data_IF_183825236468
#
_entry.id   IF_183825236468
#
_cell.length_a   1.000
_cell.length_b   1.000
_cell.length_c   1.000
_cell.angle_alpha   90.00
_cell.angle_beta   90.00
_cell.angle_gamma   90.00
#
_symmetry.space_group_name_H-M   'P 1'
#
loop_
_entity.id
_entity.type
_entity.pdbx_description
1 polymer ?
#
# COMPACT_ATOMS: atom_id res chain seq x y z
N UNK A 1 -9.36 13.50 -1.87
CA UNK A 1 -8.80 13.77 -0.63
C UNK A 1 -7.98 11.90 -0.62
N UNK A 2 -6.85 11.59 -0.07
CA UNK A 2 -6.25 10.53 -0.84
C UNK A 2 -6.77 9.96 0.53
N UNK A 3 -7.11 9.56 1.67
CA UNK A 3 -7.68 8.36 2.22
C UNK A 3 -8.92 8.99 2.81
N UNK A 4 -9.45 10.18 2.43
CA UNK A 4 -10.50 10.46 2.77
C UNK A 4 -11.78 10.26 1.90
N UNK A 5 -12.87 9.69 2.07
CA UNK A 5 -13.69 9.93 1.11
C UNK A 5 -14.40 10.83 0.80
N UNK A 6 -15.13 11.07 -0.43
CA UNK A 6 -15.34 12.46 -0.97
C UNK A 6 -17.34 11.56 -0.47
N UNK A 7 -18.41 12.64 -0.99
CA UNK A 7 -19.92 12.21 -1.06
C UNK A 7 -20.10 11.82 -2.00
N UNK A 8 -19.50 11.61 -3.22
CA UNK A 8 -19.85 10.40 -4.53
C UNK A 8 -19.38 9.09 -3.97
N UNK A 9 -18.39 8.69 -3.61
CA UNK A 9 -17.44 7.89 -3.06
C UNK A 9 -18.52 7.07 -2.22
N UNK A 10 -18.74 7.74 -1.03
CA UNK A 10 -19.73 7.59 -0.04
C UNK A 10 -20.65 7.03 -0.35
N UNK A 11 -21.61 7.48 -1.80
CA UNK A 11 -22.66 6.71 -2.40
C UNK A 11 -22.75 5.64 -2.76
N UNK A 12 -21.52 6.18 -3.80
CA UNK A 12 -20.69 4.38 -4.26
C UNK A 12 -20.84 3.27 -3.26
N UNK A 13 -19.97 3.29 -2.30
CA UNK A 13 -19.62 2.59 -0.99
C UNK A 13 -21.12 1.93 -0.85
N UNK A 14 -21.78 3.01 -0.05
CA UNK A 14 -23.04 2.86 0.48
C UNK A 14 -24.32 2.04 0.15
N UNK A 15 -24.63 2.50 -1.29
CA UNK A 15 -25.80 2.41 -1.88
C UNK A 15 -25.51 1.43 -3.57
N UNK A 16 -23.91 1.24 -3.82
CA UNK A 16 -23.33 0.27 -4.45
C UNK A 16 -22.62 -0.85 -4.22
N UNK A 17 -21.55 -0.77 -3.44
CA UNK A 17 -20.57 -1.62 -3.28
C UNK A 17 -21.11 -2.21 -1.81
N UNK A 18 -21.60 -1.62 -0.77
CA UNK A 18 -21.83 -2.88 0.41
C UNK A 18 -22.84 -3.39 0.14
N UNK A 19 -24.18 -3.23 -1.00
CA UNK A 19 -25.27 -4.12 -0.82
C UNK A 19 -24.67 -5.46 -2.10
N UNK A 20 -23.94 -5.03 -2.77
CA UNK A 20 -23.17 -6.50 -3.45
C UNK A 20 -22.77 -7.51 -2.57
N UNK A 21 -21.79 -6.06 -1.80
CA UNK A 21 -20.94 -7.63 -0.85
C UNK A 21 -21.88 -8.25 0.18
N UNK A 22 -22.94 -7.78 0.49
CA UNK A 22 -24.22 -7.96 1.50
C UNK A 22 -24.57 -9.36 0.62
N UNK A 23 -25.29 -9.12 -0.83
CA UNK A 23 -25.94 -10.03 -1.28
C UNK A 23 -24.60 -11.43 -2.06
N UNK A 24 -23.66 -11.05 -1.54
CA UNK A 24 -22.49 -12.28 -1.88
C UNK A 24 -21.53 -12.44 -1.17
N UNK A 25 -21.29 -12.62 0.28
CA UNK A 25 -20.56 -12.77 1.19
C UNK A 25 -19.40 -13.24 0.81
N UNK A 26 -18.12 -13.07 1.58
CA UNK A 26 -17.15 -13.98 1.20
C UNK A 26 -17.32 -14.99 2.13
N UNK A 27 -17.02 -16.08 1.46
CA UNK A 27 -16.68 -17.43 1.54
C UNK A 27 -15.32 -17.46 3.11
N UNK A 28 -16.45 -18.42 4.01
CA UNK A 28 -16.04 -18.12 5.40
C UNK A 28 -14.76 -18.93 5.61
N UNK A 29 -14.71 -19.65 4.80
CA UNK A 29 -12.98 -20.86 4.61
C UNK A 29 -11.85 -19.51 4.05
N UNK A 30 -12.03 -18.88 3.26
CA UNK A 30 -11.22 -17.54 2.63
C UNK A 30 -11.44 -16.40 3.55
N UNK A 31 -11.73 -16.35 5.11
CA UNK A 31 -11.42 -15.46 6.00
C UNK A 31 -10.28 -15.35 6.75
N UNK A 32 -8.96 -14.50 7.11
CA UNK A 32 -8.04 -14.67 7.22
C UNK A 32 -8.03 -15.00 8.76
N UNK A 33 -8.77 -15.10 9.33
CA UNK A 33 -8.58 -15.81 10.46
C UNK A 33 -9.19 -17.15 11.07
N UNK A 34 -9.22 -17.69 9.57
CA UNK A 34 -9.47 -19.35 9.62
C UNK A 34 -7.64 -19.91 8.85
N UNK A 35 -6.69 -19.04 9.37
CA UNK A 35 -5.37 -19.16 8.66
C UNK A 35 -4.65 -20.54 9.15
N UNK A 36 -5.25 -21.11 10.43
CA UNK A 36 -4.89 -22.46 10.77
C UNK A 36 -5.41 -23.72 9.64
N UNK A 37 -6.35 -23.23 8.93
CA UNK A 37 -6.68 -24.42 7.84
C UNK A 37 -7.07 -24.32 6.42
N UNK A 38 -6.53 -25.16 5.76
CA UNK A 38 -6.64 -24.57 3.99
C UNK A 38 -8.35 -23.86 3.70
N UNK A 39 -8.13 -22.92 2.75
CA UNK A 39 -6.88 -22.83 1.81
C UNK A 39 -5.85 -21.78 2.60
N UNK A 40 -6.25 -21.23 3.90
CA UNK A 40 -5.01 -20.14 4.35
C UNK A 40 -4.65 -20.69 4.85
N UNK A 41 -3.95 -21.67 5.48
CA UNK A 41 -2.86 -22.28 5.95
C UNK A 41 -1.48 -22.84 4.99
N UNK A 42 -0.78 -22.36 4.91
CA UNK A 42 0.12 -21.82 3.50
C UNK A 42 1.12 -23.06 3.35
N UNK A 43 1.52 -23.25 2.25
CA UNK A 43 2.68 -24.97 2.15
C UNK A 43 3.02 -24.55 3.12
N UNK A 44 4.00 -23.51 3.48
CA UNK A 44 5.19 -23.53 4.52
C UNK A 44 5.68 -22.62 5.34
N UNK A 45 5.65 -22.13 6.42
CA UNK A 45 6.09 -21.61 7.22
C UNK A 45 7.23 -20.64 7.42
N UNK A 46 8.43 -21.65 6.58
CA UNK A 46 10.19 -21.74 6.39
C UNK A 46 10.68 -20.38 5.57
N UNK A 47 9.64 -20.10 4.36
CA UNK A 47 9.94 -19.39 3.65
C UNK A 47 9.07 -17.99 3.42
N UNK A 48 9.05 -17.29 4.63
CA UNK A 48 7.86 -15.87 4.61
C UNK A 48 8.34 -15.38 3.45
N UNK A 49 6.93 -15.07 2.46
CA UNK A 49 6.78 -13.73 1.35
C UNK A 49 6.54 -12.67 2.00
N UNK A 50 7.06 -11.60 0.61
CA UNK A 50 6.05 -10.61 0.57
C UNK A 50 4.91 -10.53 0.38
N UNK A 51 3.94 -9.49 0.84
CA UNK A 51 2.71 -9.58 -0.15
C UNK A 51 2.95 -8.95 -1.49
N UNK A 52 3.65 -7.55 -1.60
CA UNK A 52 4.13 -8.05 -3.60
C UNK A 52 4.74 -8.70 -3.92
N UNK A 53 5.60 -9.80 -3.41
CA UNK A 53 5.93 -11.02 -4.27
C UNK A 53 5.23 -11.93 -4.61
N UNK A 54 4.05 -12.04 -3.66
CA UNK A 54 2.73 -13.01 -4.18
C UNK A 54 2.10 -12.11 -5.13
N UNK A 55 1.72 -10.88 -5.36
CA UNK A 55 0.86 -10.43 -5.99
C UNK A 55 1.39 -10.00 -7.99
N UNK A 56 2.31 -9.34 -7.60
CA UNK A 56 3.05 -9.10 -8.80
C UNK A 56 3.57 -9.92 -9.65
N UNK A 57 3.76 -10.80 -9.57
CA UNK A 57 4.39 -12.29 -10.40
C UNK A 57 4.51 -11.74 -11.87
N UNK A 58 5.58 -10.74 -12.14
CA UNK A 58 6.05 -9.81 -12.81
C UNK A 58 6.74 -10.51 -14.02
N UNK A 59 7.54 -11.84 -13.22
CA UNK A 59 7.72 -13.04 -14.41
C UNK A 59 7.09 -14.29 -14.78
N UNK A 60 6.18 -14.03 -15.36
CA UNK A 60 5.53 -16.13 -16.14
C UNK A 60 6.07 -16.77 -15.21
N UNK A 61 7.22 -16.68 -15.40
CA UNK A 61 7.94 -18.26 -14.60
C UNK A 61 8.28 -18.28 -13.46
N UNK A 62 7.78 -17.04 -12.46
CA UNK A 62 8.24 -16.68 -10.95
C UNK A 62 10.20 -16.84 -11.15
N UNK A 63 10.65 -16.66 -11.77
CA UNK A 63 12.16 -16.59 -11.90
C UNK A 63 12.55 -15.04 -11.18
N UNK A 64 11.94 -14.60 -11.17
CA UNK A 64 12.28 -12.97 -10.64
C UNK A 64 12.45 -13.25 -9.28
N UNK A 65 11.11 -13.94 -8.30
CA UNK A 65 11.50 -14.20 -7.08
C UNK A 65 12.86 -15.38 -6.43
N UNK A 66 12.78 -16.18 -7.54
CA UNK A 66 13.75 -17.57 -7.29
C UNK A 66 14.86 -16.44 -7.38
N UNK A 67 15.74 -15.38 -8.40
CA UNK A 67 16.80 -14.87 -8.22
C UNK A 67 16.69 -14.42 -7.46
N UNK A 68 15.94 -13.09 -7.00
CA UNK A 68 15.59 -12.05 -6.04
C UNK A 68 16.59 -13.15 -4.78
N UNK A 69 15.55 -13.97 -4.26
CA UNK A 69 15.85 -14.81 -3.30
C UNK A 69 17.08 -15.86 -3.03
N UNK A 70 17.36 -16.42 -4.16
CA UNK A 70 18.58 -17.88 -3.94
C UNK A 70 20.13 -17.07 -4.44
N UNK A 71 20.09 -15.96 -5.20
CA UNK A 71 20.96 -15.35 -6.32
C UNK A 71 21.43 -13.87 -5.47
N UNK A 72 20.39 -13.24 -5.63
CA UNK A 72 20.55 -11.53 -5.18
C UNK A 72 21.20 -12.18 -3.93
N UNK A 73 19.88 -12.47 -2.84
CA UNK A 73 20.15 -12.38 -1.46
C UNK A 73 20.57 -10.92 -0.81
N UNK A 74 20.26 -9.93 -1.53
CA UNK A 74 20.29 -8.63 -0.88
C UNK A 74 19.51 -7.98 -1.73
N UNK A 75 19.05 -6.58 -1.11
CA UNK A 75 18.10 -5.82 -1.87
C UNK A 75 18.17 -5.67 -3.36
N UNK A 76 17.28 -5.98 -4.09
CA UNK A 76 17.43 -5.21 -5.52
C UNK A 76 17.70 -4.09 -5.89
N UNK A 77 18.73 -3.50 -7.00
CA UNK A 77 19.13 -2.47 -7.43
C UNK A 77 17.80 -1.42 -7.60
N UNK A 78 17.61 -0.48 -6.75
CA UNK A 78 16.34 0.67 -6.94
C UNK A 78 16.80 1.48 -8.42
N UNK A 79 15.53 1.67 -9.03
CA UNK A 79 15.60 2.62 -10.07
C UNK A 79 15.59 4.03 -9.49
N UNK A 80 15.47 5.10 -10.45
CA UNK A 80 14.97 6.19 -10.41
C UNK A 80 13.38 6.18 -9.70
N UNK A 81 12.95 5.68 -10.80
CA UNK A 81 11.47 5.33 -11.07
C UNK A 81 10.70 4.87 -9.70
N UNK A 82 11.68 3.43 -8.90
CA UNK A 82 10.98 3.04 -7.52
C UNK A 82 11.24 3.98 -6.81
N UNK A 83 12.67 4.63 -6.68
CA UNK A 83 12.91 5.75 -5.89
C UNK A 83 11.76 6.16 -5.28
N UNK A 84 11.19 7.25 -6.60
CA UNK A 84 10.24 8.32 -6.63
C UNK A 84 9.43 7.73 -6.19
N UNK A 85 8.72 6.62 -6.41
CA UNK A 85 7.47 6.15 -5.84
C UNK A 85 7.84 5.63 -4.02
N UNK A 86 8.70 5.26 -3.39
CA UNK A 86 9.09 5.70 -2.58
C UNK A 86 8.97 6.45 -1.72
N UNK A 87 9.80 7.64 -2.14
CA UNK A 87 9.51 8.91 -1.42
C UNK A 87 8.21 9.20 -1.52
N UNK A 88 7.23 9.40 -3.16
CA UNK A 88 5.91 9.67 -2.51
C UNK A 88 5.54 9.44 -1.50
N UNK A 89 5.21 7.88 -1.17
CA UNK A 89 4.90 7.22 0.25
C UNK A 89 5.33 7.54 1.54
N UNK A 90 6.75 8.26 0.80
CA UNK A 90 7.19 8.68 2.54
C UNK A 90 6.54 10.18 3.02
N UNK A 91 6.41 11.46 2.17
CA UNK A 91 5.64 12.46 1.95
C UNK A 91 4.10 12.21 2.52
N UNK A 92 3.52 11.01 1.36
CA UNK A 92 2.20 11.12 2.53
C UNK A 92 1.48 10.70 3.56
N UNK A 93 2.70 9.15 3.93
CA UNK A 93 2.47 8.88 5.67
C UNK A 93 3.13 9.75 6.60
N UNK A 94 4.12 10.54 6.37
CA UNK A 94 5.09 11.53 6.79
C UNK A 94 4.06 12.66 7.62
N UNK A 95 3.19 13.17 6.40
CA UNK A 95 2.48 14.15 6.71
C UNK A 95 1.15 13.72 7.59
N UNK A 96 0.69 12.64 7.44
CA UNK A 96 -0.45 12.10 7.99
C UNK A 96 -0.15 11.65 9.56
N UNK A 97 0.89 11.47 9.92
CA UNK A 97 1.46 10.83 10.70
C UNK A 97 1.83 12.18 12.10
N UNK A 98 2.50 13.17 11.35
CA UNK A 98 2.90 14.82 11.40
C UNK A 98 1.45 15.15 11.71
N UNK A 99 0.32 15.18 10.94
CA UNK A 99 -1.00 15.93 11.22
C UNK A 99 -1.69 15.01 12.36
N UNK A 100 -1.74 14.11 12.55
CA UNK A 100 -2.65 13.68 13.53
C UNK A 100 -1.63 13.39 15.24
N UNK A 101 -0.59 14.07 15.09
CA UNK A 101 0.52 14.72 16.40
C UNK A 101 0.20 15.89 16.74
N UNK A 102 0.32 16.58 16.04
CA UNK A 102 0.07 18.09 16.08
C UNK A 102 -1.79 18.07 16.69
N UNK A 103 -2.51 16.96 16.05
CA UNK A 103 -4.03 17.10 16.69
C UNK A 103 -4.28 16.71 17.57
N UNK A 104 -3.25 15.64 17.88
CA UNK A 104 -3.50 15.50 19.43
C UNK A 104 -3.14 15.91 20.51
N UNK A 105 -1.95 17.11 20.06
CA UNK A 105 -1.00 17.89 20.96
C UNK A 105 -2.18 19.00 20.65
N UNK A 106 -2.99 19.15 20.14
CA UNK A 106 -3.90 20.52 20.45
C UNK A 106 -3.23 21.64 19.65
N UNK A 107 -2.45 21.36 18.58
CA UNK A 107 -1.55 22.32 17.90
C UNK A 107 -2.29 22.44 16.87
N UNK A 108 -3.05 22.63 16.16
CA UNK A 108 -3.40 22.48 15.23
C UNK A 108 -3.62 24.43 14.32
N UNK A 109 -3.81 25.10 14.99
CA UNK A 109 -3.06 26.35 14.87
C UNK A 109 -2.21 26.59 14.06
N UNK A 110 -2.30 27.19 13.34
CA UNK A 110 -1.20 27.27 11.80
C UNK A 110 -0.53 26.12 11.37
N UNK A 111 -1.21 24.89 11.56
CA UNK A 111 -1.59 23.56 11.08
C UNK A 111 -0.89 23.00 9.81
N UNK A 112 -1.35 23.91 8.72
CA UNK A 112 -0.95 23.79 7.60
C UNK A 112 0.18 24.74 7.12
N UNK A 113 0.67 25.84 7.98
CA UNK A 113 2.32 26.37 7.48
C UNK A 113 3.02 25.27 8.11
N UNK A 114 3.08 24.14 9.19
CA UNK A 114 3.64 23.07 10.33
C UNK A 114 3.62 22.02 9.04
N UNK A 115 2.85 21.73 8.53
CA UNK A 115 2.86 20.60 7.98
C UNK A 115 3.51 20.53 6.12
N UNK A 116 3.29 22.13 5.60
CA UNK A 116 4.71 22.17 4.33
C UNK A 116 5.70 22.32 4.77
N UNK A 117 5.99 23.11 5.66
CA UNK A 117 7.50 23.11 6.34
C UNK A 117 7.98 21.87 6.56
N UNK A 118 7.26 20.45 7.38
CA UNK A 118 7.63 19.43 7.51
C UNK A 118 7.82 18.69 6.23
N UNK A 119 6.64 18.75 5.26
CA UNK A 119 6.79 18.00 3.54
C UNK A 119 7.96 18.01 3.53
N UNK A 120 8.20 19.78 2.95
CA UNK A 120 9.31 20.11 2.47
C UNK A 120 10.80 19.56 3.29
N UNK A 121 10.53 19.25 4.48
CA UNK A 121 12.05 18.50 5.14
C UNK A 121 12.01 17.16 4.64
N UNK A 122 10.58 16.56 4.83
CA UNK A 122 10.84 14.90 4.45
C UNK A 122 11.52 14.86 2.94
N UNK A 123 11.18 15.50 2.05
CA UNK A 123 11.36 15.33 0.76
C UNK A 123 12.78 15.41 0.32
N UNK A 124 13.81 16.54 1.17
CA UNK A 124 15.30 16.61 1.27
C UNK A 124 15.98 15.29 2.06
N UNK A 125 15.32 15.27 2.86
CA UNK A 125 15.74 14.26 4.04
C UNK A 125 15.60 12.50 3.12
N UNK A 126 14.50 11.91 2.60
CA UNK A 126 14.29 10.92 1.51
C UNK A 126 15.17 11.00 -0.38
N UNK A 127 15.18 12.16 -0.21
CA UNK A 127 16.25 12.65 -1.59
C UNK A 127 17.63 12.04 -0.96
N UNK A 128 18.13 12.39 0.17
CA UNK A 128 19.49 12.17 0.18
C UNK A 128 19.08 11.26 0.85
N UNK A 129 18.69 10.58 1.48
CA UNK A 129 18.43 9.03 1.77
C UNK A 129 18.67 8.06 0.90
N UNK A 130 18.02 8.18 -0.23
CA UNK A 130 17.46 7.59 -1.64
C UNK A 130 19.10 7.52 -2.86
N UNK A 131 19.48 8.90 -2.54
CA UNK A 131 20.51 9.03 -3.18
C UNK A 131 22.13 8.41 -2.97
N UNK A 132 22.07 7.82 -1.72
CA UNK A 132 23.18 6.81 -1.39
C UNK A 132 23.16 5.21 -2.29
N UNK A 133 21.79 4.84 -2.85
CA UNK A 133 21.26 3.59 -3.65
C UNK A 133 21.72 3.74 -4.60
N UNK A 134 20.90 4.98 -5.42
CA UNK A 134 20.71 4.95 -6.39
C UNK A 134 20.84 6.60 -7.01
N UNK A 135 21.33 6.71 -8.58
CA UNK A 135 21.32 8.47 -8.26
C UNK A 135 20.33 9.14 -9.42
N UNK A 136 19.79 9.71 -8.53
CA UNK A 136 18.98 10.96 -8.94
C UNK A 136 18.70 12.54 -9.42
N UNK A 137 19.99 12.17 -9.65
CA UNK A 137 20.31 13.56 -10.68
C UNK A 137 19.58 14.10 -11.46
N UNK A 138 18.94 13.54 -12.31
CA UNK A 138 18.23 13.68 -13.26
C UNK A 138 16.66 13.73 -12.93
N UNK A 139 16.21 13.55 -11.66
CA UNK A 139 14.78 13.36 -11.51
C UNK A 139 14.71 14.13 -10.09
N UNK A 140 15.73 14.58 -9.72
CA UNK A 140 15.73 15.44 -8.37
C UNK A 140 14.60 16.78 -8.29
N UNK A 141 14.85 17.56 -9.54
CA UNK A 141 13.66 18.48 -9.68
C UNK A 141 11.92 18.28 -9.84
N UNK A 142 12.09 16.74 -10.80
CA UNK A 142 10.71 16.19 -11.01
C UNK A 142 9.92 16.21 -9.87
N UNK A 143 11.05 15.03 -8.46
CA UNK A 143 10.61 14.13 -7.08
C UNK A 143 10.65 15.29 -6.57
N UNK A 144 10.78 16.86 -6.36
CA UNK A 144 10.49 18.00 -5.84
C UNK A 144 9.38 18.40 -6.15
N UNK A 145 9.38 19.04 -7.16
CA UNK A 145 7.81 19.53 -7.63
C UNK A 145 6.83 18.73 -7.96
N UNK A 146 6.70 17.18 -7.96
CA UNK A 146 5.68 16.72 -7.45
C UNK A 146 5.09 16.48 -6.14
N UNK A 147 6.09 16.30 -5.34
CA UNK A 147 6.37 16.22 -3.90
C UNK A 147 5.49 17.47 -3.34
N UNK A 148 6.24 18.49 -3.43
CA UNK A 148 5.62 19.78 -3.46
C UNK A 148 4.09 20.40 -3.68
N UNK A 149 3.40 19.40 -5.21
CA UNK A 149 2.33 19.29 -4.99
C UNK A 149 1.02 18.54 -4.50
N UNK A 150 1.89 17.39 -4.35
CA UNK A 150 1.55 16.46 -2.67
C UNK A 150 1.04 17.31 -1.74
N UNK A 151 2.23 17.81 -1.12
CA UNK A 151 1.62 18.73 0.14
C UNK A 151 0.54 19.93 0.31
N UNK A 152 0.99 20.47 -0.51
CA UNK A 152 -0.33 21.77 -1.03
C UNK A 152 -1.18 20.84 -0.80
N UNK A 153 -2.16 19.72 -1.91
CA UNK A 153 -3.08 19.20 -1.39
C UNK A 153 -3.36 18.22 -0.45
N UNK A 154 -2.25 17.87 0.54
CA UNK A 154 -2.57 17.06 1.27
C UNK A 154 -2.69 18.03 2.51
N UNK A 155 -2.50 19.20 3.22
CA UNK A 155 -2.55 19.70 3.84
C UNK A 155 -3.22 20.80 4.19
N UNK A 156 -3.68 21.57 2.79
CA UNK A 156 -5.22 22.07 2.97
C UNK A 156 -6.09 20.90 2.68
N UNK A 157 -6.51 19.67 2.06
CA UNK A 157 -7.24 18.59 3.04
C UNK A 157 -7.26 18.13 4.43
N UNK A 158 -6.31 18.03 4.82
CA UNK A 158 -6.12 17.51 6.49
C UNK A 158 -6.67 19.14 7.46
N UNK A 159 -6.17 20.61 7.14
CA UNK A 159 -6.62 21.08 7.90
C UNK A 159 -8.19 21.63 7.62
N UNK A 160 -8.89 22.16 6.33
CA UNK A 160 -9.93 21.88 5.82
C UNK A 160 -10.86 20.31 6.84
N UNK A 161 -9.87 19.20 6.58
CA UNK A 161 -11.15 18.17 7.85
C UNK A 161 -10.60 18.49 9.33
N UNK A 162 -9.92 19.20 9.72
CA UNK A 162 -9.95 19.85 11.45
C UNK A 162 -10.87 20.62 11.69
N UNK A 163 -11.32 21.50 10.23
CA UNK A 163 -12.20 22.75 10.93
C UNK A 163 -13.22 22.00 10.60
N UNK A 164 -13.72 21.33 9.61
CA UNK A 164 -15.30 20.66 9.54
C UNK A 164 -15.61 19.98 10.72
N UNK A 165 -14.87 19.02 11.61
CA UNK A 165 -14.88 18.18 12.82
C UNK A 165 -15.07 19.23 13.80
N UNK A 166 -14.18 20.23 14.23
CA UNK A 166 -14.38 21.22 15.13
C UNK A 166 -15.09 21.93 15.23
N UNK A 167 -15.85 22.79 13.69
CA UNK A 167 -17.16 23.14 13.40
C UNK A 167 -18.52 22.45 13.90
N UNK A 168 -18.47 20.90 13.43
CA UNK A 168 -19.29 20.10 13.85
C UNK A 168 -19.64 19.59 15.49
N UNK A 169 -18.67 19.60 16.23
CA UNK A 169 -18.18 18.89 17.27
C UNK A 169 -17.20 19.55 17.76
N UNK A 170 -17.77 21.06 18.49
CA UNK A 170 -16.69 22.07 19.21
C UNK A 170 -16.65 21.50 20.22
N UNK A 171 -16.74 20.07 21.00
CA UNK A 171 -16.63 20.30 22.61
C UNK A 171 -15.83 19.04 22.68
N UNK A 172 -14.90 18.52 21.33
CA UNK A 172 -14.78 17.24 21.50
C UNK A 172 -13.36 17.45 21.67
N UNK A 173 -12.73 16.53 22.68
CA UNK A 173 -11.46 16.74 23.11
C UNK A 173 -10.02 16.45 21.83
N UNK A 174 -8.81 16.27 22.66
CA UNK A 174 -8.15 15.95 21.09
C UNK A 174 -8.11 14.66 20.89
N UNK A 175 -8.33 13.81 21.59
CA UNK A 175 -8.37 11.97 21.20
C UNK A 175 -9.36 12.07 19.92
N UNK A 176 -11.01 12.51 20.65
CA UNK A 176 -12.16 12.50 19.73
C UNK A 176 -11.35 13.14 18.34
N UNK A 177 -11.19 14.19 18.31
CA UNK A 177 -11.23 14.97 17.39
C UNK A 177 -10.10 14.66 16.24
N UNK A 178 -9.10 13.43 16.87
CA UNK A 178 -7.76 13.00 16.09
C UNK A 178 -9.06 11.53 15.89
N UNK A 179 -9.53 10.63 16.35
CA UNK A 179 -10.61 10.23 15.48
C UNK A 179 -11.33 9.71 14.38
N UNK A 180 -12.05 11.10 14.84
CA UNK A 180 -12.87 11.68 13.36
C UNK A 180 -12.26 12.39 12.38
N UNK A 181 -11.36 12.65 12.78
CA UNK A 181 -10.22 13.53 12.03
C UNK A 181 -9.51 12.42 10.59
N UNK A 182 -9.23 11.89 11.55
CA UNK A 182 -8.04 10.49 11.06
C UNK A 182 -8.96 9.16 11.40
N UNK A 183 -9.67 8.37 10.44
CA UNK A 183 -10.82 7.29 10.96
C UNK A 183 -9.70 5.94 10.45
N UNK A 184 -8.75 6.31 10.20
CA UNK A 184 -7.48 5.12 9.48
C UNK A 184 -6.34 5.30 10.10
N UNK A 185 -5.93 3.73 10.19
CA UNK A 185 -4.48 3.62 10.64
C UNK A 185 -3.60 3.87 8.95
N UNK A 186 -2.28 4.65 9.26
CA UNK A 186 -1.46 5.12 8.31
C UNK A 186 -0.05 4.03 8.42
N UNK A 187 0.68 3.53 7.31
CA UNK A 187 1.40 2.12 7.73
C UNK A 187 1.06 1.33 8.75
N UNK A 188 -0.13 0.91 8.62
CA UNK A 188 -0.61 -0.36 9.51
C UNK A 188 0.45 -1.87 9.61
N UNK A 189 1.19 -1.93 10.60
CA UNK A 189 2.14 -2.81 10.89
C UNK A 189 0.83 -4.00 11.29
N UNK A 190 1.51 -5.44 10.33
CA UNK A 190 0.46 -6.14 10.50
C UNK A 190 1.66 -7.19 10.61
N UNK A 191 1.48 -8.35 11.41
CA UNK A 191 2.09 -10.02 11.40
C UNK A 191 1.75 -10.45 10.99
N UNK A 192 2.32 -10.83 9.51
CA UNK A 192 1.93 -12.03 8.18
C UNK A 192 1.77 -13.39 8.56
N UNK A 193 3.10 -13.52 9.59
CA UNK A 193 3.74 -14.97 9.57
C UNK A 193 2.54 -15.93 9.87
N UNK A 194 0.93 -15.84 10.18
CA UNK A 194 0.21 -16.73 10.25
C UNK A 194 -0.22 -17.61 8.75
N UNK A 195 -0.18 -16.36 7.80
CA UNK A 195 -0.19 -16.63 6.29
C UNK A 195 0.93 -16.92 5.82
N UNK A 196 1.74 -17.56 6.37
CA UNK A 196 3.37 -17.52 5.49
C UNK A 196 3.71 -16.72 5.15
N UNK A 197 3.44 -15.28 5.40
CA UNK A 197 4.12 -14.19 4.61
C UNK A 197 4.98 -13.23 6.21
N UNK A 198 5.72 -12.17 5.49
CA UNK A 198 6.77 -11.43 6.18
C UNK A 198 5.79 -10.80 7.15
N UNK A 199 7.30 -11.33 8.66
CA UNK A 199 6.73 -10.66 9.85
C UNK A 199 6.11 -8.90 9.66
N UNK A 200 6.90 -8.30 8.65
CA UNK A 200 7.27 -6.90 9.10
C UNK A 200 6.29 -6.26 7.72
N UNK A 201 5.02 -6.67 7.71
CA UNK A 201 4.34 -6.13 6.96
C UNK A 201 3.96 -4.81 7.03
N UNK A 202 3.09 -3.57 6.39
CA UNK A 202 2.97 -2.66 5.85
C UNK A 202 1.73 -2.52 5.26
N UNK A 203 0.00 -2.00 5.43
CA UNK A 203 -0.67 -1.57 4.46
C UNK A 203 -0.26 0.01 4.30
N UNK A 204 -0.45 0.64 3.24
CA UNK A 204 -0.12 1.75 3.38
C UNK A 204 -1.08 2.88 4.29
N UNK A 205 -2.84 2.40 4.28
CA UNK A 205 -3.76 2.78 5.52
C UNK A 205 -4.68 1.65 5.24
N UNK A 206 -5.14 1.47 6.48
CA UNK A 206 -6.76 0.95 6.38
C UNK A 206 -7.26 1.50 7.46
N UNK A 207 -8.33 1.48 7.24
CA UNK A 207 -9.84 1.91 8.37
C UNK A 207 -10.42 0.80 8.86
N UNK A 208 -10.00 0.05 9.77
CA UNK A 208 -10.19 -1.21 10.34
C UNK A 208 -11.87 -1.70 10.58
N UNK A 209 -12.41 -0.34 11.16
CA UNK A 209 -13.67 -0.36 11.52
C UNK A 209 -14.57 -0.11 10.32
N UNK A 210 -14.25 0.50 9.37
CA UNK A 210 -14.81 0.62 8.09
C UNK A 210 -14.73 -0.76 7.05
N UNK A 211 -13.85 -1.67 7.76
CA UNK A 211 -13.74 -2.71 6.45
C UNK A 211 -12.50 -2.60 5.21
N UNK A 212 -12.01 -1.24 5.26
CA UNK A 212 -11.71 -0.70 4.17
C UNK A 212 -9.93 -1.03 4.37
N UNK A 213 -8.55 -1.72 3.20
CA UNK A 213 -7.67 -1.24 2.96
C UNK A 213 -7.41 -0.50 1.40
N UNK A 214 -6.26 0.32 1.96
CA UNK A 214 -5.60 0.90 0.86
C UNK A 214 -4.39 0.64 0.99
N UNK A 215 -3.96 0.93 -0.71
CA UNK A 215 -2.86 1.05 -1.39
C UNK A 215 -2.58 1.91 -2.10
N UNK A 216 -1.47 2.96 -2.25
CA UNK A 216 -1.25 3.63 -2.91
C UNK A 216 -0.25 3.43 -4.36
N UNK A 217 -0.50 4.05 -5.02
CA UNK A 217 0.76 4.03 -6.14
C UNK A 217 0.39 5.03 -7.11
N UNK A 218 2.11 5.27 -7.36
CA UNK A 218 2.50 5.96 -8.45
C UNK A 218 2.92 5.85 -9.72
N UNK A 219 2.61 4.70 -9.94
CA UNK A 219 2.36 4.22 -11.33
C UNK A 219 1.69 4.02 -11.92
N UNK A 220 1.30 3.34 -12.91
CA UNK A 220 0.78 2.58 -13.96
C UNK A 220 -0.67 2.15 -13.28
N UNK A 221 -1.69 1.92 -13.90
CA UNK A 221 -2.36 0.33 -13.30
C UNK A 221 -2.51 -0.45 -13.73
N UNK A 222 -2.45 -1.69 -12.63
CA UNK A 222 -1.48 -2.60 -12.99
C UNK A 222 -2.87 -3.96 -12.40
N UNK A 223 -3.64 -5.17 -12.82
CA UNK A 223 -4.18 -5.92 -12.26
C UNK A 223 -4.20 -6.72 -11.20
N UNK A 224 -2.43 -6.62 -10.81
CA UNK A 224 -2.60 -7.58 -9.70
C UNK A 224 -2.31 -6.20 -8.30
N UNK A 225 -2.34 -4.87 -8.84
CA UNK A 225 -2.57 -4.23 -7.43
C UNK A 225 -3.76 -4.73 -7.09
N UNK A 226 -5.06 -4.66 -7.28
CA UNK A 226 -6.11 -5.42 -6.25
C UNK A 226 -5.66 -6.62 -5.86
N UNK A 227 -5.05 -7.84 -6.00
CA UNK A 227 -4.56 -9.22 -5.58
C UNK A 227 -3.45 -8.61 -4.46
N UNK A 228 -2.70 -7.59 -4.48
CA UNK A 228 -1.93 -7.25 -3.39
C UNK A 228 -2.70 -6.47 -2.43
N UNK A 229 -3.52 -5.78 -2.37
CA UNK A 229 -5.02 -5.35 -1.68
C UNK A 229 -5.24 -6.65 -0.64
N UNK A 230 -5.80 -7.62 -1.46
CA UNK A 230 -6.48 -8.97 -1.45
C UNK A 230 -5.40 -9.53 -0.05
N UNK A 231 -4.14 -9.21 -0.42
CA UNK A 231 -3.15 -9.99 0.35
C UNK A 231 -3.44 -9.20 2.01
N UNK A 232 -2.92 -7.94 1.68
CA UNK A 232 -3.02 -7.15 2.95
C UNK A 232 -4.61 -7.68 3.98
N UNK A 233 -5.72 -7.69 2.73
CA UNK A 233 -6.83 -8.02 3.81
C UNK A 233 -6.89 -9.43 4.49
N UNK A 234 -6.37 -10.58 3.70
CA UNK A 234 -6.08 -11.57 4.35
C UNK A 234 -5.25 -11.40 5.98
N UNK A 235 -4.23 -10.80 5.51
CA UNK A 235 -2.77 -10.35 6.96
C UNK A 235 -3.53 -9.64 7.76
N UNK A 236 -4.76 -8.59 7.75
CA UNK A 236 -5.14 -7.95 8.69
C UNK A 236 -6.24 -8.34 9.04
N UNK A 237 -7.25 -9.58 8.66
CA UNK A 237 -8.17 -10.68 9.12
C UNK A 237 -7.28 -11.54 10.08
N UNK A 238 -6.56 -11.99 9.45
CA UNK A 238 -5.40 -13.07 10.26
C UNK A 238 -5.24 -12.57 11.81
N UNK A 239 -4.65 -11.19 11.77
CA UNK A 239 -3.85 -10.62 12.73
C UNK A 239 -4.64 -9.93 13.79
N UNK A 240 -6.45 -9.45 13.29
CA UNK A 240 -6.79 -8.55 13.96
C UNK A 240 -8.16 -8.89 14.37
N UNK A 241 -8.41 -9.86 13.50
CA UNK A 241 -9.50 -10.84 13.30
C UNK A 241 -10.64 -10.25 13.51
N UNK A 242 -10.75 -8.96 12.18
CA UNK A 242 -11.36 -8.03 12.00
C UNK A 242 -12.09 -8.33 10.31
N UNK A 243 -13.30 -8.30 10.04
CA UNK A 243 -13.25 -8.55 8.20
C UNK A 243 -12.64 -6.96 7.63
N UNK A 244 -12.40 -7.44 6.21
CA UNK A 244 -12.23 -6.39 5.60
C UNK A 244 -12.69 -6.61 3.52
N UNK A 245 -13.64 -6.32 3.91
CA UNK A 245 -14.42 -6.69 2.41
C UNK A 245 -13.61 -5.40 1.31
N UNK A 246 -13.27 -4.62 1.54
CA UNK A 246 -13.43 -3.20 0.78
C UNK A 246 -11.57 -3.22 0.53
N UNK A 247 -11.37 -3.13 -0.66
CA UNK A 247 -9.93 -2.59 -0.96
C UNK A 247 -10.30 -1.46 -2.17
N UNK A 248 -8.99 -0.43 -1.32
CA UNK A 248 -8.88 0.52 -2.12
C UNK A 248 -7.66 1.09 -2.47
N UNK A 249 -7.60 1.37 -4.12
CA UNK A 249 -5.90 1.33 -4.72
C UNK A 249 -6.09 2.93 -5.50
N UNK A 250 -5.15 3.84 -4.68
CA UNK A 250 -5.49 4.59 -4.93
C UNK A 250 -3.69 5.66 -6.11
N UNK A 251 -3.94 6.06 -7.29
CA UNK A 251 -3.33 6.05 -8.05
C UNK A 251 -2.87 7.89 -8.10
N UNK A 252 -1.71 7.96 -7.87
CA UNK A 252 -0.74 9.52 -7.55
C UNK A 252 0.00 9.54 -8.43
N UNK A 253 -0.76 10.68 -9.65
CA UNK A 253 -0.06 10.75 -10.78
C UNK A 253 0.35 12.18 -10.86
N UNK A 254 1.51 12.74 -11.36
CA UNK A 254 1.38 14.02 -12.44
C UNK A 254 0.91 14.08 -13.56
N UNK A 255 0.01 15.16 -14.09
CA UNK A 255 -0.37 14.95 -15.81
C UNK A 255 0.19 16.32 -16.14
N UNK A 256 0.00 17.24 -17.21
CA UNK A 256 0.28 18.32 -17.23
C UNK A 256 -1.33 18.94 -17.11
N UNK A 257 -1.82 19.21 -16.38
CA UNK A 257 -3.14 19.87 -15.61
C UNK A 257 -2.41 19.46 -14.32
N UNK A 258 -1.19 19.09 -13.60
CA UNK A 258 -0.84 19.10 -12.02
C UNK A 258 -0.61 17.74 -11.88
N UNK A 259 -1.51 17.72 -10.28
CA UNK A 259 -1.76 16.40 -9.31
C UNK A 259 -3.06 16.02 -9.86
N UNK A 260 -2.89 14.28 -9.81
CA UNK A 260 -4.12 13.76 -10.37
C UNK A 260 -4.07 12.59 -9.41
N UNK A 261 -5.34 12.55 -8.76
CA UNK A 261 -5.52 10.94 -7.97
C UNK A 261 -6.75 10.88 -8.17
N UNK A 262 -6.66 9.59 -8.35
CA UNK A 262 -7.76 8.80 -8.94
C UNK A 262 -7.66 7.18 -7.71
N UNK A 263 -8.82 6.86 -7.39
CA UNK A 263 -8.89 5.98 -6.58
C UNK A 263 -10.02 4.54 -7.02
N UNK A 264 -9.72 3.41 -6.88
CA UNK A 264 -10.30 2.41 -7.27
C UNK A 264 -10.94 2.21 -6.32
N UNK A 265 -11.73 1.81 -5.85
CA UNK A 265 -12.65 0.61 -5.14
C UNK A 265 -13.07 0.06 -5.16
N UNK A 266 -12.99 -1.43 -4.81
CA UNK A 266 -13.52 -2.85 -5.34
C UNK A 266 -14.04 -3.71 -4.03
N UNK A 267 -14.81 -4.79 -3.95
CA UNK A 267 -15.15 -5.50 -3.20
C UNK A 267 -14.00 -6.68 -3.12
N UNK A 268 -13.38 -7.23 -1.99
CA UNK A 268 -12.11 -8.18 -2.12
C UNK A 268 -13.28 -9.81 -2.02
N UNK A 269 -13.56 -10.40 -3.21
CA UNK A 269 -14.08 -10.95 -3.66
C UNK A 269 -13.47 -12.50 -2.94
N UNK A 270 -14.03 -13.70 -3.42
CA UNK A 270 -13.53 -14.88 -3.09
C UNK A 270 -12.45 -15.11 -4.12
N UNK A 271 -12.17 -14.80 -5.67
CA UNK A 271 -11.63 -15.12 -6.54
C UNK A 271 -10.42 -14.04 -6.45
N UNK A 272 -10.41 -13.05 -5.55
CA UNK A 272 -8.51 -12.39 -5.40
C UNK A 272 -8.32 -12.92 -4.30
N UNK A 273 -9.06 -13.54 -3.23
CA UNK A 273 -8.14 -14.16 -2.16
C UNK A 273 -7.63 -15.35 -2.40
N UNK A 274 -8.57 -16.40 -3.34
CA UNK A 274 -7.63 -17.38 -4.25
C UNK A 274 -6.82 -17.17 -4.41
N UNK A 275 -6.86 -16.20 -5.92
CA UNK A 275 -5.76 -15.96 -6.37
C UNK A 275 -4.28 -15.69 -5.62
N UNK A 276 -4.77 -15.21 -4.73
CA UNK A 276 -3.60 -14.31 -3.83
C UNK A 276 -2.85 -15.68 -3.10
N UNK A 277 -3.68 -16.63 -2.49
CA UNK A 277 -3.14 -17.99 -1.26
C UNK A 277 -2.80 -18.84 -2.66
N UNK A 278 -3.48 -18.96 -3.70
CA UNK A 278 -2.58 -19.77 -4.83
C UNK A 278 -1.18 -19.59 -5.25
N UNK A 279 -1.11 -17.87 -5.68
CA UNK A 279 0.02 -17.41 -5.83
C UNK A 279 1.10 -18.00 -4.83
N UNK A 280 0.81 -17.42 -3.60
CA UNK A 280 1.67 -17.54 -2.12
C UNK A 280 2.18 -19.41 -2.21
N UNK A 281 1.25 -20.38 -2.35
CA UNK A 281 1.26 -21.75 -1.81
C UNK A 281 2.66 -22.05 -3.41
N UNK A 282 1.78 -21.90 -4.48
CA UNK A 282 3.17 -22.04 -6.04
C UNK A 282 4.39 -20.90 -5.36
N UNK A 283 5.02 -20.01 -4.92
CA UNK A 283 5.35 -19.63 -4.73
C UNK A 283 6.65 -19.92 -3.68
N UNK A 284 5.73 -20.43 -2.67
CA UNK A 284 6.70 -21.46 -1.69
C UNK A 284 6.79 -22.55 -1.71
N UNK A 285 6.17 -23.35 -2.96
CA UNK A 285 6.79 -24.91 -3.00
C UNK A 285 7.90 -24.81 -3.79
N UNK A 286 7.94 -23.56 -4.58
CA UNK A 286 9.08 -23.23 -5.82
C UNK A 286 10.30 -23.23 -5.20
N UNK A 287 10.20 -22.12 -4.22
CA UNK A 287 11.42 -21.90 -3.25
C UNK A 287 11.73 -22.82 -2.58
N UNK A 288 10.94 -24.17 -1.82
CA UNK A 288 10.89 -24.95 -1.47
C UNK A 288 11.80 -25.87 -1.71
N UNK A 289 11.30 -26.58 -3.31
CA UNK A 289 11.89 -27.37 -4.20
C UNK A 289 12.99 -27.03 -4.79
N UNK A 290 13.46 -25.84 -4.29
CA UNK A 290 15.20 -25.38 -4.95
C UNK A 290 15.11 -25.75 -6.27
N UNK A 291 14.17 -25.57 -7.10
CA UNK A 291 14.85 -25.94 -8.37
C UNK A 291 14.70 -24.37 -9.38
N UNK A 292 15.61 -24.17 -9.76
CA UNK A 292 15.52 -23.17 -10.40
C UNK A 292 14.68 -23.35 -11.43
N UNK A 293 13.32 -22.21 -11.76
CA UNK A 293 12.77 -21.84 -12.82
C UNK A 293 12.86 -21.78 -14.62
N UNK A 294 12.98 -22.34 -14.93
CA UNK A 294 13.19 -21.65 -16.58
C UNK A 294 13.10 -19.87 -16.95
N UNK A 295 14.24 -19.22 -17.98
CA UNK A 295 14.06 -18.39 -18.35
C UNK A 295 12.39 -18.34 -19.33
N UNK A 296 12.18 -16.93 -18.75
CA UNK A 296 10.21 -16.71 -19.77
C UNK A 296 11.06 -16.52 -21.36
N UNK A 297 10.38 -17.26 -22.15
CA UNK A 297 10.20 -16.97 -23.34
C UNK A 297 10.44 -15.18 -23.61
N UNK A 298 9.63 -14.66 -23.00
CA UNK A 298 9.29 -13.20 -23.54
C UNK A 298 9.79 -12.74 -22.18
N UNK A 299 11.27 -12.28 -22.09
CA UNK A 299 11.91 -11.48 -21.18
C UNK A 299 11.96 -10.69 -21.77
N UNK A 300 11.56 -9.40 -21.33
CA UNK A 300 11.34 -7.94 -21.46
C UNK A 300 13.32 -7.09 -20.99
N UNK A 301 13.91 -6.69 -22.36
CA UNK A 301 15.36 -5.97 -21.86
C UNK A 301 15.39 -5.04 -20.31
N UNK A 302 14.14 -4.44 -20.63
CA UNK A 302 13.46 -3.98 -19.39
C UNK A 302 13.22 -3.93 -17.96
N UNK A 303 13.67 -5.71 -17.82
CA UNK A 303 13.22 -6.50 -16.65
C UNK A 303 14.50 -5.54 -15.60
N UNK A 304 14.91 -5.53 -14.70
CA UNK A 304 15.75 -4.92 -13.52
C UNK A 304 17.06 -6.44 -13.42
N UNK A 305 16.27 -7.43 -13.59
CA UNK A 305 17.45 -8.95 -13.66
C UNK A 305 17.85 -9.49 -14.80
N UNK A 306 17.14 -9.14 -16.28
CA UNK A 306 17.57 -9.59 -17.07
C UNK A 306 19.15 -9.94 -17.39
N UNK A 307 19.85 -9.39 -16.51
CA UNK A 307 21.45 -9.60 -17.18
C UNK A 307 21.65 -11.11 -15.86
N UNK A 308 20.80 -10.89 -14.86
CA UNK A 308 21.08 -12.60 -14.15
C UNK A 308 20.20 -14.00 -14.70
N UNK A 309 19.53 -13.67 -15.84
CA UNK A 309 18.75 -14.64 -16.68
C UNK A 309 19.28 -14.70 -17.89
N UNK A 310 19.77 -13.85 -18.30
CA UNK A 310 20.61 -14.24 -19.49
C UNK A 310 22.10 -14.08 -19.87
N UNK A 311 22.89 -13.76 -18.78
CA UNK A 311 24.39 -13.86 -18.72
C UNK A 311 25.01 -12.51 -19.39
N UNK A 312 24.79 -11.11 -18.40
CA UNK A 312 25.86 -10.24 -18.85
C UNK A 312 26.36 -9.92 -17.71
#
# INVERSE_FOLDING_TARGET
>A
MIYYLDQAEVRFLTHELLPRIRSNPVDERLRGWNWHQPPLKPYTYEIPLSVWEVAARICPTNRDVWVRRRIIKRSVPTTPYIAKGIIIHRIISGLFKEAKKNVYLGMYRGLREKLVNRGAEIIEEEIKNMSRYVDLSRSIDEIRGFGSEIIEYLTISIENKVLEVKAKYPFLDHEGLVNLVFPFAVELAIDGRFLGLSRYLRADASWIFGGIVYDVKTGYRQRWHRIQVAGYALAIESFYERPVDIGGVIYVSRSRGGLRIEKDFFPITDDLRSRFLENRDELQMMLLKDKEPPVADKCPKTCLLHRYCHGG
#
